data_IF_165465531439
#
_entry.id   IF_165465531439
#
_cell.length_a   1.000
_cell.length_b   1.000
_cell.length_c   1.000
_cell.angle_alpha   90.00
_cell.angle_beta   90.00
_cell.angle_gamma   90.00
#
_symmetry.space_group_name_H-M   'P 1'
#
loop_
_entity.id
_entity.type
_entity.pdbx_description
1 polymer ?
#
# COMPACT_ATOMS: atom_id res chain seq x y z
N UNK A 1 -8.21 -15.83 -4.85
CA UNK A 1 -6.98 -16.03 -3.53
C UNK A 1 -7.14 -16.67 -2.66
N UNK A 2 -6.33 -16.79 -1.51
CA UNK A 2 -6.86 -17.13 -0.38
C UNK A 2 -6.33 -16.44 0.77
N UNK A 3 -6.96 -15.54 1.14
CA UNK A 3 -7.15 -14.05 2.40
C UNK A 3 -7.02 -15.13 3.70
N UNK A 4 -7.13 -16.42 4.61
CA UNK A 4 -7.07 -16.42 5.70
C UNK A 4 -5.66 -17.11 5.30
N UNK A 5 -5.30 -17.54 5.08
CA UNK A 5 -3.49 -18.19 4.14
C UNK A 5 -2.56 -16.50 4.00
N UNK A 6 -2.76 -15.37 3.73
CA UNK A 6 -2.02 -14.00 3.45
C UNK A 6 -2.37 -13.76 5.27
N UNK A 7 -3.25 -13.45 6.11
CA UNK A 7 -3.51 -13.09 7.05
C UNK A 7 -2.56 -13.85 8.29
N UNK A 8 -2.36 -15.04 7.70
CA UNK A 8 -1.81 -16.34 8.55
C UNK A 8 0.17 -16.22 8.31
N UNK A 9 0.21 -16.21 7.31
CA UNK A 9 1.84 -15.45 6.61
C UNK A 9 2.13 -14.15 7.43
N UNK A 10 1.17 -12.98 7.69
CA UNK A 10 1.28 -12.05 8.19
C UNK A 10 1.92 -10.73 7.23
N UNK A 11 2.05 -9.75 7.83
CA UNK A 11 2.90 -8.63 7.38
C UNK A 11 4.35 -9.11 6.64
N UNK A 12 4.80 -7.86 5.52
CA UNK A 12 6.28 -8.55 5.09
C UNK A 12 6.02 -7.82 3.95
N UNK A 13 7.09 -7.72 3.06
CA UNK A 13 7.73 -7.17 2.05
C UNK A 13 6.38 -6.83 1.10
N UNK A 14 5.46 -7.70 1.06
CA UNK A 14 4.64 -7.92 -0.15
C UNK A 14 3.28 -7.43 0.09
N UNK A 15 2.83 -7.51 1.62
CA UNK A 15 1.75 -6.95 2.57
C UNK A 15 1.33 -6.56 3.73
N UNK A 16 0.57 -6.04 3.82
CA UNK A 16 0.52 -4.61 4.69
C UNK A 16 -0.88 -4.92 5.07
N UNK A 17 -0.98 -4.60 6.73
CA UNK A 17 -2.53 -4.77 7.38
C UNK A 17 -2.95 -3.52 7.46
N UNK A 18 -4.14 -2.93 7.19
CA UNK A 18 -4.37 -1.81 7.54
C UNK A 18 -5.98 -1.95 8.16
N UNK A 19 -6.27 -1.47 9.61
CA UNK A 19 -7.77 -1.23 9.86
C UNK A 19 -8.14 -0.29 9.10
N UNK A 20 -7.94 0.27 8.90
CA UNK A 20 -8.62 1.59 8.14
C UNK A 20 -7.77 2.62 7.71
N UNK A 21 -8.20 3.02 6.54
CA UNK A 21 -7.11 4.03 5.67
C UNK A 21 -7.58 6.00 6.24
N UNK A 22 -6.50 6.21 7.13
CA UNK A 22 -6.99 7.72 8.12
C UNK A 22 -6.24 8.90 7.03
N UNK A 23 -5.40 8.18 6.73
CA UNK A 23 -4.57 9.50 5.78
C UNK A 23 -3.66 9.07 4.68
N UNK A 24 -3.98 10.16 3.69
CA UNK A 24 -3.87 10.52 2.14
C UNK A 24 -1.80 9.94 2.10
N UNK A 25 -1.18 10.24 2.96
CA UNK A 25 -0.08 10.83 3.08
C UNK A 25 0.38 9.72 3.09
N UNK A 26 0.13 9.23 4.55
CA UNK A 26 0.64 7.80 5.46
C UNK A 26 0.33 6.53 4.08
N UNK A 27 -0.34 6.65 3.71
CA UNK A 27 -0.81 5.66 2.77
C UNK A 27 -0.01 5.21 1.83
N UNK A 28 -0.21 6.74 0.61
CA UNK A 28 0.92 6.98 -0.08
C UNK A 28 2.25 6.40 -0.18
N UNK A 29 2.95 6.17 1.44
CA UNK A 29 4.53 6.01 1.42
C UNK A 29 3.92 4.37 1.09
N UNK A 30 3.49 4.03 1.35
CA UNK A 30 3.60 2.26 1.31
C UNK A 30 2.67 2.03 0.02
N UNK A 31 2.12 3.06 -0.65
CA UNK A 31 1.98 2.47 -2.06
C UNK A 31 3.04 2.67 -2.89
N UNK A 32 3.91 3.54 -3.34
CA UNK A 32 5.05 4.14 -3.59
C UNK A 32 6.01 2.50 -3.07
N UNK A 33 6.00 2.36 -1.56
CA UNK A 33 6.98 1.61 -1.44
C UNK A 33 7.05 0.01 -2.11
N UNK A 34 5.73 -0.39 -2.25
CA UNK A 34 5.59 -1.22 -3.37
C UNK A 34 5.75 -1.38 -4.73
N UNK A 35 5.31 -0.04 -5.03
CA UNK A 35 5.37 0.26 -6.79
C UNK A 35 7.19 0.24 -7.20
N UNK A 36 7.84 0.67 -5.85
CA UNK A 36 9.47 0.72 -6.26
C UNK A 36 9.97 -0.68 -5.76
N UNK A 37 9.14 -1.38 -5.25
CA UNK A 37 10.05 -2.90 -5.28
C UNK A 37 9.42 -3.98 -5.85
N UNK A 38 8.60 -5.17 -5.47
CA UNK A 38 7.93 -6.25 -6.21
C UNK A 38 6.50 -6.23 -6.00
N UNK A 39 5.94 -4.66 -6.20
CA UNK A 39 4.65 -5.03 -5.70
C UNK A 39 4.38 -4.98 -4.45
N UNK A 40 2.45 -5.30 -4.48
CA UNK A 40 2.39 -5.77 -2.57
C UNK A 40 0.83 -5.62 -2.84
N UNK A 41 0.11 -5.73 -1.49
CA UNK A 41 -1.42 -6.01 -1.13
C UNK A 41 -1.23 -5.11 0.20
N UNK A 42 -2.27 -4.06 0.12
CA UNK A 42 -2.94 -4.42 1.58
C UNK A 42 -4.07 -4.62 2.24
N UNK A 43 -4.51 -5.59 2.61
CA UNK A 43 -5.45 -5.82 3.67
C UNK A 43 -6.02 -4.94 4.62
N UNK A 44 -7.27 -4.07 3.95
CA UNK A 44 -8.11 -3.05 4.68
C UNK A 44 -9.43 -3.68 5.44
N UNK A 45 -9.22 -3.57 6.91
CA UNK A 45 -10.16 -4.05 7.23
C UNK A 45 -9.63 -5.11 8.49
N UNK A 46 -8.35 -5.34 8.19
CA UNK A 46 -7.64 -6.14 9.31
C UNK A 46 -6.55 -5.58 10.28
N UNK A 47 -6.51 -6.29 11.40
CA UNK A 47 -5.57 -5.71 12.39
C UNK A 47 -4.32 -5.95 12.00
N UNK A 48 -3.37 -5.39 12.93
CA UNK A 48 -1.76 -5.86 12.98
C UNK A 48 -1.60 -7.40 13.44
N UNK A 49 -2.64 -7.44 14.17
CA UNK A 49 -2.49 -9.32 15.06
C UNK A 49 -3.37 -9.99 14.06
N UNK A 50 -3.89 -9.92 12.60
CA UNK A 50 -4.64 -10.54 12.03
C UNK A 50 -6.26 -10.40 12.02
N UNK A 51 -6.53 -9.96 13.31
CA UNK A 51 -7.80 -10.21 13.72
C UNK A 51 -8.97 -8.89 12.39
N UNK A 52 -9.86 -10.19 11.85
CA UNK A 52 -10.65 -9.83 10.58
C UNK A 52 -11.55 -8.35 11.46
N UNK A 53 -11.46 -7.36 11.24
CA UNK A 53 -12.62 -6.48 11.91
C UNK A 53 -13.37 -5.75 10.97
N UNK A 54 -12.96 -6.19 9.34
CA UNK A 54 -13.84 -5.55 8.12
C UNK A 54 -14.11 -4.23 7.88
N UNK A 55 -13.97 -3.98 6.78
CA UNK A 55 -14.07 -2.32 6.53
C UNK A 55 -16.26 -1.73 6.83
N UNK A 56 -16.32 -0.74 6.93
CA UNK A 56 -17.78 -0.15 7.24
C UNK A 56 -18.32 0.16 5.67
N UNK A 57 -17.24 0.71 5.08
CA UNK A 57 -17.51 1.46 3.63
C UNK A 57 -16.34 1.15 2.75
N UNK A 58 -16.51 0.44 1.72
CA UNK A 58 -15.56 0.05 0.99
C UNK A 58 -15.55 1.04 0.13
N UNK A 59 -16.20 1.94 -0.28
CA UNK A 59 -16.09 2.79 -1.45
C UNK A 59 -15.52 3.86 -0.65
N UNK A 60 -15.45 4.08 0.43
CA UNK A 60 -14.62 5.50 1.36
C UNK A 60 -13.31 4.93 1.22
N UNK A 61 -13.06 3.89 1.41
CA UNK A 61 -11.62 2.98 1.62
C UNK A 61 -10.74 3.29 0.28
N UNK A 62 -12.31 2.83 -0.67
CA UNK A 62 -11.32 2.90 -2.52
C UNK A 62 -11.08 4.44 -2.99
N UNK A 63 -11.77 5.08 -2.25
CA UNK A 63 -12.13 6.80 -2.67
C UNK A 63 -10.81 7.20 -2.21
N UNK A 64 -10.12 7.10 -0.84
CA UNK A 64 -9.13 7.18 0.24
C UNK A 64 -7.97 6.24 -0.81
N UNK A 65 -7.71 5.13 -0.98
CA UNK A 65 -6.52 5.05 -1.39
C UNK A 65 -6.57 5.61 -2.94
N UNK A 66 -7.19 5.54 -4.11
CA UNK A 66 -7.47 5.90 -5.13
C UNK A 66 -7.01 7.71 -5.12
N UNK A 67 -7.07 8.44 -4.12
CA UNK A 67 -7.13 9.64 -3.82
C UNK A 67 -5.82 9.75 -3.69
N UNK A 68 -5.01 8.82 -2.97
CA UNK A 68 -3.95 9.28 -2.66
C UNK A 68 -2.53 8.64 -3.71
N UNK A 69 -3.33 7.90 -4.45
CA UNK A 69 -2.41 6.77 -5.55
C UNK A 69 -2.33 8.12 -6.58
N UNK A 70 -3.26 8.66 -6.82
CA UNK A 70 -3.48 9.75 -7.76
C UNK A 70 -2.58 11.19 -7.87
N UNK A 71 -2.99 11.65 -6.30
CA UNK A 71 -2.39 12.77 -5.96
C UNK A 71 -1.28 13.32 -4.79
N UNK A 72 -0.95 11.91 -4.47
CA UNK A 72 -0.29 11.96 -3.47
C UNK A 72 1.18 11.02 -3.88
N UNK A 73 1.31 10.42 -4.91
CA UNK A 73 1.90 9.52 -5.36
C UNK A 73 2.59 9.82 -7.06
N UNK A 74 3.74 10.01 -7.31
CA UNK A 74 4.21 10.62 -8.55
C UNK A 74 5.26 9.58 -9.42
N UNK A 75 5.48 8.99 -10.30
CA UNK A 75 4.15 8.82 -10.65
C UNK A 75 3.01 8.46 -10.01
N UNK A 76 1.72 9.00 -10.65
CA UNK A 76 0.47 8.32 -10.40
C UNK A 76 0.27 6.61 -10.29
N UNK A 77 -0.43 6.23 -9.63
CA UNK A 77 -0.83 4.73 -9.08
C UNK A 77 -1.99 4.30 -9.53
N UNK A 78 -2.05 3.41 -10.02
CA UNK A 78 -3.93 2.39 -10.60
C UNK A 78 -3.54 1.23 -9.40
N UNK A 79 -4.05 1.59 -7.99
CA UNK A 79 -4.45 0.33 -7.42
C UNK A 79 -5.63 -0.58 -8.19
N UNK A 80 -5.56 -2.21 -8.29
CA UNK A 80 -6.39 -2.99 -8.18
C UNK A 80 -7.11 -3.36 -7.21
N UNK A 81 -8.49 -3.38 -6.99
CA UNK A 81 -9.17 -3.52 -5.97
C UNK A 81 -9.82 -5.21 -5.92
N UNK A 82 -9.82 -5.94 -5.11
CA UNK A 82 -10.73 -7.35 -4.76
C UNK A 82 -11.20 -7.52 -3.79
N UNK A 83 -12.87 -7.11 -3.60
CA UNK A 83 -13.61 -7.44 -1.90
C UNK A 83 -13.66 -9.15 -1.98
N UNK A 84 -13.65 -9.15 -0.59
CA UNK A 84 -13.57 -10.05 0.27
C UNK A 84 -14.02 -10.79 1.16
N UNK A 85 -15.23 -11.17 1.44
CA UNK A 85 -16.06 -11.21 2.45
C UNK A 85 -15.69 -12.58 3.36
N UNK A 86 -15.38 -12.50 4.26
CA UNK A 86 -15.19 -13.68 5.30
C UNK A 86 -15.93 -13.50 6.63
N UNK A 87 -16.93 -14.24 7.57
CA UNK A 87 -17.60 -14.80 8.48
C UNK A 87 -18.19 -12.96 8.26
N UNK A 88 -19.36 -12.70 7.50
CA UNK A 88 -19.94 -11.93 7.36
C UNK A 88 -19.55 -10.55 7.31
N UNK A 89 -18.09 -9.97 7.20
CA UNK A 89 -17.05 -8.92 7.58
C UNK A 89 -16.43 -8.99 5.69
N UNK A 90 -16.51 -7.91 5.50
CA UNK A 90 -16.28 -7.46 4.28
C UNK A 90 -14.54 -6.96 4.04
N UNK A 91 -13.15 -7.92 3.67
CA UNK A 91 -11.92 -7.09 3.73
C UNK A 91 -11.77 -6.23 2.14
N UNK A 92 -11.48 -5.32 2.03
CA UNK A 92 -11.07 -4.62 0.97
C UNK A 92 -9.31 -5.45 0.36
N UNK A 93 -9.39 -5.67 -0.38
CA UNK A 93 -7.83 -6.17 -0.91
C UNK A 93 -7.47 -4.58 -1.99
N UNK A 94 -6.10 -3.99 -1.85
CA UNK A 94 -6.00 -2.97 -3.01
C UNK A 94 -4.77 -3.68 -3.28
N UNK A 95 -4.20 -4.22 -4.28
CA UNK A 95 -3.31 -4.65 -4.97
C UNK A 95 -2.28 -3.31 -5.80
N UNK A 96 -1.69 -2.93 -5.63
CA UNK A 96 -0.26 -1.98 -5.93
C UNK A 96 0.51 -2.92 -7.16
N UNK A 97 1.12 -3.14 -8.60
CA UNK A 97 1.72 -3.61 -9.21
C UNK A 97 3.53 -3.49 -8.73
N UNK A 98 4.94 -4.08 -8.91
CA UNK A 98 5.56 -3.56 -9.38
C UNK A 98 5.55 -2.29 -10.27
N UNK A 99 6.09 -1.15 -10.21
CA UNK A 99 6.31 -0.13 -11.26
C UNK A 99 7.48 -0.27 -12.60
N UNK A 100 7.23 -0.39 -13.88
CA UNK A 100 8.11 -0.03 -14.89
C UNK A 100 8.70 1.73 -14.91
N UNK A 101 8.14 2.30 -14.11
CA UNK A 101 8.34 3.75 -13.82
C UNK A 101 9.29 4.31 -13.09
N UNK A 102 9.69 3.64 -12.07
CA UNK A 102 10.54 3.62 -11.21
C UNK A 102 11.61 5.07 -11.04
N UNK A 103 11.94 5.59 -10.08
CA UNK A 103 11.39 5.30 -8.91
C UNK A 103 9.81 6.62 -8.99
N UNK A 104 9.40 5.82 -7.86
CA UNK A 104 7.78 6.58 -7.49
C UNK A 104 8.00 7.58 -5.87
N UNK A 105 7.76 8.32 -6.15
CA UNK A 105 7.80 9.46 -4.85
C UNK A 105 6.46 9.50 -4.43
N UNK A 106 6.40 9.63 -2.96
CA UNK A 106 5.13 10.01 -1.95
C UNK A 106 4.83 11.42 -1.89
N UNK A 107 4.12 12.43 -1.85
CA UNK A 107 4.03 13.75 -1.04
C UNK A 107 3.83 13.58 0.22
N UNK A 108 4.56 14.28 1.57
CA UNK A 108 4.33 14.97 2.81
C UNK A 108 3.58 15.92 3.09
N UNK A 109 3.49 16.39 4.14
CA UNK A 109 2.66 17.39 5.14
C UNK A 109 3.38 18.44 4.69
N UNK A 110 4.35 18.90 4.48
CA UNK A 110 5.31 20.12 4.10
C UNK A 110 5.08 20.66 2.77
N UNK A 111 4.52 19.10 1.88
CA UNK A 111 4.74 19.37 0.21
C UNK A 111 5.94 19.23 -0.14
N UNK A 112 6.98 18.12 0.67
CA UNK A 112 8.24 17.71 -0.28
C UNK A 112 7.94 16.19 -0.44
N UNK A 113 8.81 15.52 -1.68
CA UNK A 113 8.43 14.37 -2.55
C UNK A 113 9.54 13.53 -1.72
N UNK A 114 9.18 12.55 -1.54
CA UNK A 114 10.40 11.47 -1.17
C UNK A 114 9.86 10.23 -1.37
N UNK A 115 11.23 9.34 -1.84
CA UNK A 115 11.32 7.73 -1.92
C UNK A 115 11.00 6.75 -1.00
N UNK A 116 9.99 5.95 -0.93
CA UNK A 116 9.82 4.90 -0.16
C UNK A 116 10.11 3.69 -0.93
N UNK A 117 10.73 2.69 0.09
CA UNK A 117 11.51 0.96 -0.65
C UNK A 117 10.71 0.72 0.88
N UNK A 118 10.16 -1.16 0.49
CA UNK A 118 10.04 -1.80 1.20
C UNK A 118 11.12 -2.79 1.75
N UNK A 119 11.56 -2.99 3.05
CA UNK A 119 12.20 -3.48 4.06
C UNK A 119 11.56 -4.12 5.07
N UNK A 120 11.67 -5.33 4.76
CA UNK A 120 10.55 -6.89 6.05
C UNK A 120 9.20 -6.04 5.38
N UNK A 121 8.31 -5.82 6.66
CA UNK A 121 7.13 -4.68 6.49
C UNK A 121 7.02 -3.76 6.99
N UNK A 122 7.99 -3.03 6.59
CA UNK A 122 8.52 -1.08 6.56
C UNK A 122 8.76 -0.56 5.31
N UNK A 123 7.90 0.50 5.22
CA UNK A 123 8.30 1.26 4.26
C UNK A 123 9.14 2.56 4.45
N UNK A 124 10.35 2.17 4.39
CA UNK A 124 11.77 2.86 4.63
C UNK A 124 11.95 4.21 3.76
N UNK A 125 12.54 5.06 4.32
CA UNK A 125 13.13 5.98 3.34
C UNK A 125 14.19 5.80 2.55
N UNK A 126 14.23 5.95 0.82
CA UNK A 126 15.19 5.31 0.24
C UNK A 126 16.70 6.48 0.32
N UNK A 127 17.93 6.01 0.67
CA UNK A 127 18.92 6.63 0.61
C UNK A 127 19.33 6.94 -1.13
N UNK A 128 20.00 8.14 -0.83
CA UNK A 128 20.35 9.00 -2.64
C UNK A 128 20.87 7.38 -3.62
N UNK A 129 22.05 6.12 -2.82
CA UNK A 129 21.94 5.34 -3.89
C UNK A 129 21.00 4.43 -4.16
N UNK A 130 19.98 4.34 -3.25
CA UNK A 130 18.69 3.37 -3.58
C UNK A 130 17.95 3.69 -4.69
N UNK A 131 17.95 5.37 -4.42
CA UNK A 131 16.98 6.06 -5.99
C UNK A 131 18.35 5.81 -6.57
N UNK A 132 19.40 6.52 -7.01
CA UNK A 132 19.75 6.16 -8.45
C UNK A 132 19.94 4.80 -8.69
N UNK A 133 19.39 3.82 -7.83
CA UNK A 133 19.68 2.81 -8.85
C UNK A 133 18.22 2.36 -9.26
N UNK A 134 17.11 2.71 -9.04
CA UNK A 134 15.51 2.45 -8.93
C UNK A 134 15.80 3.79 -10.29
N UNK A 135 15.84 4.42 -10.69
CA UNK A 135 16.38 5.44 -11.90
C UNK A 135 16.51 4.89 -13.33
N UNK A 136 17.28 3.36 -12.89
CA UNK A 136 18.07 2.66 -13.99
C UNK A 136 17.67 1.64 -14.27
N UNK A 137 16.35 0.86 -13.31
CA UNK A 137 15.67 -0.15 -13.41
C UNK A 137 14.23 -0.27 -14.16
#
# INVERSE_FOLDING_TARGET
>A
MNLKRMIIEGEGVTLDFKKTITSCEKIAKTLVAFANNKGGRLLIGVLDDGTIKGVKSEDEEKYMITRAANFFCRPALEPFFEEIYVDDRLVLVAEIKPSDLKPHYSLDEDGKWWVYIRTNDKSMLASKIVVDVLKRS
#
